data_IF_178925094797
#
_entry.id   IF_178925094797
#
_cell.length_a   1.000
_cell.length_b   1.000
_cell.length_c   1.000
_cell.angle_alpha   90.00
_cell.angle_beta   90.00
_cell.angle_gamma   90.00
#
_symmetry.space_group_name_H-M   'P 1'
#
loop_
_entity.id
_entity.type
_entity.pdbx_description
1 polymer ?
#
# COMPACT_ATOMS: atom_id res chain seq x y z
N UNK A 1 13.62 -4.24 -9.12
CA UNK A 1 11.54 -3.80 -9.71
C UNK A 1 11.09 -3.70 -7.86
N UNK A 2 11.49 -3.93 -6.76
CA UNK A 2 10.06 -4.02 -5.68
C UNK A 2 10.46 -2.33 -5.71
N UNK A 3 11.58 -1.68 -5.67
CA UNK A 3 12.15 0.22 -5.48
C UNK A 3 10.63 0.68 -6.32
N UNK A 4 10.46 0.22 -7.49
CA UNK A 4 10.20 0.58 -8.63
C UNK A 4 8.70 1.23 -8.47
N UNK A 5 7.81 -0.60 -7.91
CA UNK A 5 6.23 -0.44 -7.14
C UNK A 5 6.18 0.71 -6.32
N UNK A 6 7.40 0.21 -5.10
CA UNK A 6 7.23 0.97 -4.03
C UNK A 6 6.95 2.50 -3.99
N UNK A 7 7.74 3.18 -5.21
CA UNK A 7 7.71 4.67 -5.57
C UNK A 7 6.33 4.71 -5.83
N UNK A 8 5.96 3.99 -6.79
CA UNK A 8 4.00 4.54 -7.09
C UNK A 8 3.34 4.66 -6.08
N UNK A 9 3.34 4.23 -4.99
CA UNK A 9 2.84 4.47 -3.87
C UNK A 9 2.99 5.69 -2.71
N UNK A 10 3.74 6.60 -3.14
CA UNK A 10 4.29 7.93 -2.99
C UNK A 10 3.74 9.11 -3.92
N UNK A 11 2.40 8.74 -2.85
CA UNK A 11 0.95 9.73 -3.09
C UNK A 11 0.59 10.74 -1.58
N UNK A 12 0.47 11.58 -2.55
CA UNK A 12 -0.46 12.95 -1.52
C UNK A 12 -1.83 12.24 -0.81
N UNK A 13 -1.68 11.96 0.64
CA UNK A 13 -3.35 11.98 1.25
C UNK A 13 -3.79 12.05 1.07
N UNK A 14 -4.20 13.68 0.42
CA UNK A 14 -4.94 14.82 0.40
C UNK A 14 -6.02 14.19 -0.46
N UNK A 15 -5.64 13.39 -1.81
CA UNK A 15 -6.48 12.66 -2.72
C UNK A 15 -6.99 11.08 -2.58
N UNK A 16 -6.99 11.06 -1.15
CA UNK A 16 -7.22 9.69 -0.82
C UNK A 16 -8.63 9.92 0.66
N UNK A 17 -8.96 8.87 0.99
CA UNK A 17 -9.65 8.25 2.03
C UNK A 17 -9.46 8.49 3.13
N UNK A 18 -9.16 8.98 3.99
CA UNK A 18 -8.58 8.20 5.83
C UNK A 18 -8.83 6.90 5.73
N UNK A 19 -7.82 6.46 7.09
CA UNK A 19 -7.63 4.86 7.35
C UNK A 19 -9.31 4.57 7.97
N UNK A 20 -9.92 5.43 9.24
CA UNK A 20 -11.19 5.11 9.27
C UNK A 20 -12.35 4.90 8.14
N UNK A 21 -12.63 6.20 7.24
CA UNK A 21 -13.26 5.86 5.93
C UNK A 21 -12.81 4.35 5.22
N UNK A 22 -11.87 3.93 5.21
CA UNK A 22 -11.34 2.93 4.64
C UNK A 22 -11.74 1.50 5.35
N UNK A 23 -11.47 1.55 6.84
CA UNK A 23 -11.92 0.25 7.61
C UNK A 23 -13.65 0.19 7.71
N UNK A 24 -14.63 1.36 7.59
CA UNK A 24 -15.69 0.79 7.33
C UNK A 24 -16.10 0.33 5.89
N UNK A 25 -17.10 -0.93 6.48
CA UNK A 25 -16.98 -2.14 5.20
C UNK A 25 -18.16 -1.85 4.06
N UNK A 26 -18.80 0.01 4.74
CA UNK A 26 -20.23 0.00 4.25
C UNK A 26 -19.51 1.06 2.96
N UNK A 27 -18.90 1.58 2.76
CA UNK A 27 -18.05 2.56 1.67
C UNK A 27 -17.67 2.35 0.71
N UNK A 28 -18.31 1.10 -0.19
CA UNK A 28 -18.11 0.72 -1.32
C UNK A 28 -18.67 1.73 -2.39
N UNK A 29 -19.52 2.33 -1.85
CA UNK A 29 -20.63 2.76 -3.08
C UNK A 29 -20.60 4.45 -3.46
N UNK A 30 -19.95 5.38 -2.56
CA UNK A 30 -20.31 6.72 -2.78
C UNK A 30 -19.37 7.71 -3.02
N UNK A 31 -17.99 6.98 -3.00
CA UNK A 31 -16.47 7.93 -3.03
C UNK A 31 -15.73 7.32 -4.40
N UNK A 32 -15.61 8.54 -5.21
CA UNK A 32 -14.42 8.65 -6.35
C UNK A 32 -13.12 8.80 -5.49
N UNK A 33 -12.78 8.69 -4.40
CA UNK A 33 -11.66 8.80 -3.82
C UNK A 33 -11.22 7.44 -3.13
N UNK A 34 -9.68 6.64 -3.45
CA UNK A 34 -9.48 5.54 -3.58
C UNK A 34 -9.12 5.50 -1.86
N UNK A 35 -8.74 4.23 -1.12
CA UNK A 35 -8.06 4.57 -0.02
C UNK A 35 -6.14 4.65 0.05
N UNK A 36 -6.20 5.09 0.83
CA UNK A 36 -4.80 5.81 0.52
C UNK A 36 -4.27 4.47 1.53
N UNK A 37 -2.75 3.76 0.58
CA UNK A 37 -1.77 2.74 1.35
C UNK A 37 -0.64 3.32 1.48
N UNK A 38 -0.68 2.90 2.61
CA UNK A 38 0.58 3.56 3.49
C UNK A 38 1.71 2.87 3.73
N UNK A 39 2.80 3.40 2.25
CA UNK A 39 4.05 2.00 2.33
C UNK A 39 5.38 1.88 3.41
N UNK A 40 4.97 3.47 4.22
CA UNK A 40 5.50 3.03 5.78
C UNK A 40 5.16 2.05 6.57
N UNK A 41 3.92 1.79 6.29
CA UNK A 41 3.42 0.60 7.63
C UNK A 41 4.22 -0.61 7.61
N UNK A 42 4.84 -1.24 6.30
CA UNK A 42 5.27 -2.06 5.83
C UNK A 42 6.28 -2.29 6.04
N UNK A 43 7.22 -0.99 7.78
CA UNK A 43 8.42 -1.75 7.77
C UNK A 43 9.56 -1.33 7.74
N UNK A 44 10.41 -2.54 7.83
CA UNK A 44 11.46 -3.18 7.03
C UNK A 44 11.64 -3.25 5.79
N UNK A 45 10.22 -3.49 5.35
CA UNK A 45 10.09 -4.14 3.85
C UNK A 45 9.67 -2.78 2.71
N UNK A 46 9.27 -1.75 3.31
CA UNK A 46 9.21 -0.44 2.91
C UNK A 46 10.28 0.30 2.45
N UNK A 47 11.31 -0.05 3.07
CA UNK A 47 12.60 0.75 2.84
C UNK A 47 13.45 -0.21 2.13
N UNK A 48 14.75 0.33 1.41
CA UNK A 48 15.96 -0.57 0.91
C UNK A 48 16.89 -0.90 2.34
N UNK A 49 16.97 -1.86 2.40
CA UNK A 49 17.75 -3.27 1.47
C UNK A 49 16.25 -4.11 1.36
N UNK A 50 15.30 -3.79 2.02
CA UNK A 50 13.82 -4.90 1.65
C UNK A 50 14.49 -6.35 2.36
N UNK A 51 14.87 -6.18 3.83
CA UNK A 51 14.95 -7.06 4.45
C UNK A 51 16.47 -8.17 4.18
N UNK A 52 17.02 -7.90 3.01
CA UNK A 52 18.59 -7.72 2.84
C UNK A 52 19.87 -7.26 3.70
N UNK A 53 19.00 -7.49 4.87
CA UNK A 53 20.61 -7.44 6.14
C UNK A 53 20.50 -8.35 6.80
N UNK A 54 21.73 -8.46 7.58
CA UNK A 54 22.13 -9.50 8.70
C UNK A 54 21.50 -9.70 9.68
N UNK A 55 20.39 -10.52 10.48
CA UNK A 55 20.51 -11.83 9.75
C UNK A 55 19.18 -11.96 8.48
N UNK A 56 20.20 -12.69 7.25
CA UNK A 56 18.95 -12.20 6.01
C UNK A 56 17.96 -13.01 5.95
N UNK A 57 17.05 -12.01 5.99
CA UNK A 57 15.22 -12.41 5.81
C UNK A 57 14.88 -11.11 4.46
N UNK A 58 14.68 -11.41 3.82
CA UNK A 58 14.26 -10.80 3.14
C UNK A 58 13.07 -10.71 2.37
N UNK A 59 12.26 -9.18 2.27
CA UNK A 59 10.92 -9.55 1.87
C UNK A 59 10.37 -9.63 0.57
N UNK A 60 8.88 -10.20 0.51
CA UNK A 60 8.25 -10.44 -0.65
C UNK A 60 7.13 -9.64 -0.47
N UNK A 61 7.03 -8.82 -1.85
CA UNK A 61 6.15 -7.91 -2.38
C UNK A 61 4.91 -8.92 -3.13
N UNK A 62 3.65 -8.82 -2.55
CA UNK A 62 2.68 -9.54 -2.39
C UNK A 62 1.26 -8.59 -2.98
N UNK A 63 0.90 -8.46 -4.75
CA UNK A 63 0.04 -7.58 -5.06
C UNK A 63 -0.80 -8.48 -6.02
N UNK A 64 -2.55 -7.94 -5.22
CA UNK A 64 -3.85 -8.80 -5.96
C UNK A 64 -3.75 -7.90 -7.29
N UNK A 65 -4.63 -9.05 -8.23
CA UNK A 65 -4.88 -8.06 -9.35
C UNK A 65 -6.02 -7.88 -9.17
N UNK A 66 -6.52 -6.57 -9.82
CA UNK A 66 -7.78 -5.46 -9.39
C UNK A 66 -8.79 -6.33 -10.48
N UNK A 67 -9.87 -6.76 -9.76
CA UNK A 67 -11.21 -7.12 -10.74
C UNK A 67 -12.01 -5.83 -10.73
N UNK A 68 -12.51 -5.53 -11.89
CA UNK A 68 -13.35 -4.55 -12.09
C UNK A 68 -14.84 -5.04 -12.01
N UNK A 69 -15.83 -4.56 -10.42
CA UNK A 69 -17.03 -5.10 -10.45
C UNK A 69 -17.58 -6.11 -8.95
N UNK A 70 -16.49 -5.85 -8.23
CA UNK A 70 -16.51 -6.03 -6.57
C UNK A 70 -16.72 -4.98 -6.16
#
# INVERSE_FOLDING_TARGET
IINIFILEYNRSKEKYKTSAECSDGTSIVSSMKPCFFDVESLGVCGQPPYGYTDPLQPCVFIKFNKVNNF
#
